data_IF_903967313187
#
_entry.id   IF_903967313187
#
_cell.length_a   1.000
_cell.length_b   1.000
_cell.length_c   1.000
_cell.angle_alpha   90.00
_cell.angle_beta   90.00
_cell.angle_gamma   90.00
#
_symmetry.space_group_name_H-M   'P 1'
#
loop_
_entity.id
_entity.type
_entity.pdbx_description
1 polymer ?
#
# COMPACT_ATOMS: atom_id res chain seq x y z
N UNK A 1 14.82 4.48 1.92
CA UNK A 1 13.97 4.51 2.07
C UNK A 1 13.12 3.51 1.96
N UNK A 2 12.03 3.24 2.42
CA UNK A 2 10.74 2.35 2.09
C UNK A 2 9.76 2.96 1.63
N UNK A 3 9.60 2.56 0.38
CA UNK A 3 8.18 3.15 -0.82
C UNK A 3 7.63 2.32 -0.45
N UNK A 4 6.16 2.05 -0.31
CA UNK A 4 4.85 1.43 -0.41
C UNK A 4 4.41 1.24 -2.10
N UNK A 5 4.02 -0.24 -1.90
CA UNK A 5 3.68 -0.19 -3.87
C UNK A 5 2.04 -0.68 -3.62
N UNK A 6 1.39 -0.25 -2.77
CA UNK A 6 0.04 -0.45 -2.65
C UNK A 6 -0.69 -0.05 -3.93
N UNK A 7 -0.53 1.00 -4.45
CA UNK A 7 -1.27 1.20 -5.92
C UNK A 7 -0.54 0.11 -6.68
N UNK A 8 0.19 0.20 -7.12
CA UNK A 8 0.64 -0.28 -7.83
C UNK A 8 0.08 -1.94 -7.98
N UNK A 9 0.10 -2.08 -7.09
CA UNK A 9 -0.34 -3.89 -6.58
C UNK A 9 -1.59 -3.96 -6.82
N UNK A 10 -2.43 -3.12 -6.35
CA UNK A 10 -3.82 -3.01 -6.22
C UNK A 10 -3.97 -2.87 -7.72
N UNK A 11 -3.49 -2.24 -8.60
CA UNK A 11 -3.66 -1.55 -10.14
C UNK A 11 -3.34 -3.16 -10.68
N UNK A 12 -2.43 -3.84 -10.50
CA UNK A 12 -1.86 -5.29 -11.27
C UNK A 12 -3.18 -6.05 -11.09
N UNK A 13 -3.84 -6.31 -10.02
CA UNK A 13 -5.33 -7.00 -9.69
C UNK A 13 -6.14 -6.46 -10.18
N UNK A 14 -5.96 -5.39 -10.41
CA UNK A 14 -7.26 -4.33 -10.97
C UNK A 14 -8.58 -3.99 -9.77
N UNK A 15 -7.81 -4.31 -8.60
CA UNK A 15 -8.85 -3.72 -7.83
C UNK A 15 -8.89 -2.17 -7.31
N UNK A 16 -10.01 -1.59 -7.22
CA UNK A 16 -9.78 0.24 -7.55
C UNK A 16 -9.82 0.55 -6.07
N UNK A 17 -9.20 1.82 -5.79
CA UNK A 17 -9.28 2.26 -4.15
C UNK A 17 -9.96 2.30 -3.30
N UNK A 18 -11.36 2.10 -3.71
CA UNK A 18 -12.48 2.25 -2.88
C UNK A 18 -13.15 0.94 -2.78
N UNK A 19 -12.67 -0.13 -3.63
CA UNK A 19 -13.31 -1.47 -3.31
C UNK A 19 -11.76 -2.28 -2.63
N UNK A 20 -10.91 -1.63 -2.47
CA UNK A 20 -9.55 -1.87 -1.60
C UNK A 20 -9.68 -1.64 0.05
N UNK A 21 -10.38 -0.64 -0.13
CA UNK A 21 -10.71 0.53 1.28
C UNK A 21 -11.81 -0.78 2.08
N UNK A 22 -13.10 -1.00 1.63
CA UNK A 22 -13.69 -1.58 2.07
C UNK A 22 -13.07 -3.28 2.19
N UNK A 23 -12.62 -3.93 1.19
CA UNK A 23 -12.13 -5.25 2.10
C UNK A 23 -11.10 -5.45 2.93
N UNK A 24 -10.00 -4.26 2.60
CA UNK A 24 -9.24 -4.50 3.70
C UNK A 24 -9.42 -3.48 5.13
N UNK A 25 -10.57 -2.90 5.27
CA UNK A 25 -11.13 -2.26 6.40
C UNK A 25 -10.04 -1.07 6.70
N UNK A 26 -9.66 -0.60 5.77
CA UNK A 26 -8.45 0.60 6.00
C UNK A 26 -9.25 1.85 5.67
N UNK A 27 -9.28 2.91 6.15
CA UNK A 27 -10.03 4.05 5.69
C UNK A 27 -9.49 4.74 4.67
N UNK A 28 -10.51 5.07 3.70
CA UNK A 28 -10.27 5.65 2.29
C UNK A 28 -9.27 6.60 2.06
N UNK A 29 -9.12 7.43 3.51
CA UNK A 29 -8.46 8.65 3.39
C UNK A 29 -6.63 7.88 3.59
N UNK A 30 -6.62 7.01 4.15
CA UNK A 30 -5.38 6.57 5.01
C UNK A 30 -4.84 5.83 3.34
N UNK A 31 -5.88 5.15 2.61
CA UNK A 31 -5.34 5.09 1.07
C UNK A 31 -4.83 5.86 0.09
N UNK A 32 -5.84 6.90 0.09
CA UNK A 32 -5.51 8.13 -0.83
C UNK A 32 -4.22 8.91 -0.08
N UNK A 33 -3.80 8.90 1.10
CA UNK A 33 -2.51 9.21 1.53
C UNK A 33 -1.11 8.39 0.67
N UNK A 34 -1.07 7.16 1.52
CA UNK A 34 -0.55 6.15 0.38
C UNK A 34 -0.27 6.56 -1.07
N UNK A 35 -1.42 6.29 -1.60
CA UNK A 35 -0.92 6.90 -3.50
C UNK A 35 -0.80 7.84 -3.39
N UNK A 36 -0.95 8.81 -2.54
CA UNK A 36 -0.54 10.66 -2.83
C UNK A 36 1.26 10.65 -2.48
N UNK A 37 1.62 9.67 -1.23
CA UNK A 37 2.79 9.69 -0.71
C UNK A 37 3.19 8.54 -0.20
N UNK A 38 3.77 7.75 -1.34
CA UNK A 38 4.13 6.21 -1.29
C UNK A 38 5.37 5.84 -0.01
N UNK A 39 5.70 7.30 0.15
CA UNK A 39 6.61 7.07 1.76
C UNK A 39 5.65 7.30 2.74
N UNK A 40 4.75 7.80 2.71
CA UNK A 40 4.13 7.81 3.84
C UNK A 40 4.42 6.74 5.24
N UNK A 41 4.13 7.24 6.66
CA UNK A 41 4.36 5.91 7.78
C UNK A 41 3.29 5.23 7.60
N UNK A 42 3.85 4.06 7.66
CA UNK A 42 2.00 3.43 7.99
C UNK A 42 2.35 2.79 9.01
N UNK A 43 1.50 2.03 9.87
CA UNK A 43 1.71 0.67 10.78
C UNK A 43 1.41 -0.72 10.09
N UNK A 44 2.44 -1.34 10.77
CA UNK A 44 2.05 -2.99 10.36
C UNK A 44 0.59 -3.61 10.37
N UNK A 45 -0.07 -3.25 10.75
CA UNK A 45 -1.05 -3.68 11.29
C UNK A 45 -2.03 -3.05 9.38
N UNK A 46 -2.34 -1.92 9.55
CA UNK A 46 -2.26 -1.90 8.25
C UNK A 46 -2.01 -2.09 7.07
N UNK A 47 -0.54 -2.71 6.63
CA UNK A 47 0.21 -3.51 5.78
C UNK A 47 -0.62 -4.16 5.82
N UNK A 48 -0.57 -5.48 6.86
CA UNK A 48 -1.27 -6.86 7.04
C UNK A 48 -2.34 -6.91 6.56
N UNK A 49 -3.73 -5.75 7.02
CA UNK A 49 -4.46 -5.73 6.62
C UNK A 49 -4.61 -5.71 4.67
N UNK A 50 -4.15 -4.88 4.01
CA UNK A 50 -3.90 -4.27 2.97
C UNK A 50 -3.43 -5.48 2.13
N UNK A 51 -2.04 -6.45 2.69
CA UNK A 51 -1.31 -7.80 1.64
C UNK A 51 -2.58 -8.62 1.96
N UNK A 52 -3.12 -9.05 2.72
CA UNK A 52 -4.46 -9.70 3.22
C UNK A 52 -5.27 -9.61 1.79
N UNK A 53 -6.37 -8.00 1.70
CA UNK A 53 -6.91 -7.74 1.00
C UNK A 53 -6.47 -7.89 -0.46
N UNK A 54 -5.39 -7.97 -0.56
CA UNK A 54 -4.63 -7.96 -1.85
C UNK A 54 -4.59 -9.39 -2.72
N UNK A 55 -4.09 -10.25 -1.44
CA UNK A 55 -3.93 -11.94 -1.44
C UNK A 55 -2.60 -12.13 -1.94
N UNK A 56 -1.75 -11.25 -1.47
CA UNK A 56 0.00 -10.71 -1.12
C UNK A 56 0.40 -10.58 0.32
N UNK A 57 1.73 -10.82 -0.38
CA UNK A 57 2.81 -10.78 1.34
C UNK A 57 2.84 -9.24 1.73
N UNK A 58 3.02 -8.91 2.59
CA UNK A 58 3.61 -7.58 3.10
C UNK A 58 4.39 -7.31 2.51
N UNK A 59 5.88 -8.26 2.38
CA UNK A 59 6.71 -7.76 1.45
C UNK A 59 6.52 -7.03 -0.17
N UNK A 60 5.32 -7.90 -0.56
CA UNK A 60 5.30 -7.37 -2.01
C UNK A 60 4.22 -6.08 -2.10
N UNK A 61 4.38 -5.52 -1.15
CA UNK A 61 3.72 -3.96 -0.49
C UNK A 61 4.82 -3.27 -0.29
N UNK A 62 6.32 -3.33 -0.20
CA UNK A 62 7.28 -2.60 0.17
C UNK A 62 8.02 -3.00 -0.79
N UNK A 63 8.88 -1.48 -0.76
CA UNK A 63 10.32 -1.28 -1.90
C UNK A 63 11.15 -0.45 -0.97
N UNK A 64 12.39 -1.13 -1.13
CA UNK A 64 13.63 -0.61 -0.48
C UNK A 64 14.68 0.43 -2.15
N UNK A 65 13.90 1.86 -1.46
CA UNK A 65 15.08 2.42 -2.43
C UNK A 65 15.95 3.42 -2.23
N UNK A 66 16.87 3.32 -2.77
CA UNK A 66 18.39 4.52 -2.35
C UNK A 66 17.99 5.88 -1.46
N UNK A 67 18.80 5.81 -0.16
CA UNK A 67 18.38 6.89 0.04
C UNK A 67 18.80 8.58 -0.72
N UNK A 68 20.19 7.78 -0.67
CA UNK A 68 20.70 9.13 -1.68
C UNK A 68 20.29 9.70 -3.27
N UNK A 69 19.80 8.92 -3.33
CA UNK A 69 19.06 9.01 -4.97
C UNK A 69 19.70 10.28 -5.18
N UNK A 70 20.30 10.62 -5.43
CA UNK A 70 21.54 11.57 -5.91
C UNK A 70 22.64 11.63 -6.10
#
# INVERSE_FOLDING_TARGET
MVRLRVKEVAQEKGISQGKLSRSSDVDIKTLQKIYRYPTSIVTTETLDKLAKALGVSVRDLIEDVPDDAK
#
